data_IF_945285107626
#
_entry.id   IF_945285107626
#
_cell.length_a   1.000
_cell.length_b   1.000
_cell.length_c   1.000
_cell.angle_alpha   90.00
_cell.angle_beta   90.00
_cell.angle_gamma   90.00
#
_symmetry.space_group_name_H-M   'P 1'
#
loop_
_entity.id
_entity.type
_entity.pdbx_description
1 polymer ?
#
# COMPACT_ATOMS: atom_id res chain seq x y z
N UNK A 1 20.93 -0.87 -3.57
CA UNK A 1 18.89 -0.69 -4.04
C UNK A 1 18.83 0.49 -3.36
N UNK A 2 18.41 1.64 -3.92
CA UNK A 2 18.21 3.11 -4.02
C UNK A 2 16.65 3.38 -4.94
N UNK A 3 15.92 3.61 -4.24
CA UNK A 3 14.99 4.13 -5.01
C UNK A 3 13.54 3.72 -4.40
N UNK A 4 12.44 4.01 -4.78
CA UNK A 4 11.08 3.72 -4.71
C UNK A 4 10.35 2.83 -5.94
N UNK A 5 9.95 2.00 -5.69
CA UNK A 5 9.08 0.99 -6.55
C UNK A 5 7.91 1.46 -7.59
N UNK A 6 8.15 2.77 -7.97
CA UNK A 6 6.94 3.20 -8.37
C UNK A 6 5.81 2.28 -9.54
N UNK A 7 4.91 2.73 -9.90
CA UNK A 7 3.93 1.97 -10.58
C UNK A 7 4.49 2.73 -12.22
N UNK A 8 4.38 1.85 -12.79
CA UNK A 8 4.29 1.94 -14.44
C UNK A 8 3.48 3.30 -15.22
N UNK A 9 4.22 4.17 -15.38
CA UNK A 9 3.50 5.68 -15.77
C UNK A 9 2.64 5.42 -17.31
N UNK A 10 1.79 6.09 -17.20
CA UNK A 10 0.88 5.79 -18.76
C UNK A 10 -0.23 4.50 -18.53
N UNK A 11 0.14 3.74 -17.51
CA UNK A 11 -0.98 2.82 -17.45
C UNK A 11 -2.27 2.95 -16.91
N UNK A 12 -3.11 1.98 -16.34
CA UNK A 12 -3.66 1.82 -15.35
C UNK A 12 -3.59 1.48 -14.07
N UNK A 13 -3.53 2.37 -12.82
CA UNK A 13 -2.99 2.06 -11.64
C UNK A 13 -4.07 2.26 -10.45
N UNK A 14 -5.41 2.96 -10.62
CA UNK A 14 -6.45 2.93 -9.22
C UNK A 14 -7.48 1.45 -9.59
N UNK A 15 -7.20 0.58 -8.73
CA UNK A 15 -8.30 -0.50 -8.32
C UNK A 15 -9.39 -0.37 -8.93
N UNK A 16 -10.14 0.39 -9.08
CA UNK A 16 -11.82 0.89 -9.53
C UNK A 16 -11.32 0.58 -11.35
N UNK A 17 -10.92 1.34 -12.06
CA UNK A 17 -10.42 1.02 -13.07
C UNK A 17 -10.01 -0.29 -13.28
N UNK A 18 -9.51 -0.92 -12.69
CA UNK A 18 -9.02 -2.79 -13.30
C UNK A 18 -10.78 -3.70 -13.22
N UNK A 19 -11.67 -2.89 -11.78
CA UNK A 19 -12.99 -3.49 -11.79
C UNK A 19 -13.80 -3.05 -13.34
N UNK A 20 -13.99 -1.47 -13.00
CA UNK A 20 -15.02 -1.29 -14.29
C UNK A 20 -14.42 -1.18 -15.66
N UNK A 21 -13.68 -1.68 -15.90
CA UNK A 21 -13.13 -1.62 -17.38
C UNK A 21 -12.42 -3.15 -17.76
N UNK A 22 -11.88 -2.40 -19.21
CA UNK A 22 -11.27 -3.81 -19.80
C UNK A 22 -10.57 -4.95 -19.05
N UNK A 23 -10.41 -6.42 -19.39
CA UNK A 23 -9.67 -6.97 -18.48
C UNK A 23 -7.76 -6.49 -18.69
N UNK A 24 -7.33 -6.70 -17.27
CA UNK A 24 -5.74 -6.61 -17.31
C UNK A 24 -5.19 -6.88 -18.25
N UNK A 25 -4.26 -6.02 -19.24
CA UNK A 25 -3.43 -6.45 -20.39
C UNK A 25 -1.76 -5.97 -20.63
N UNK A 26 -0.65 -6.83 -20.18
CA UNK A 26 0.25 -6.70 -20.36
C UNK A 26 0.86 -6.86 -19.20
N UNK A 27 1.99 -7.03 -18.75
CA UNK A 27 3.46 -7.27 -17.69
C UNK A 27 3.05 -6.01 -16.63
N UNK A 28 2.65 -4.86 -17.49
CA UNK A 28 3.11 -3.36 -16.70
C UNK A 28 1.22 -3.29 -16.02
N UNK A 29 0.20 -3.22 -16.84
CA UNK A 29 -1.31 -3.25 -15.83
C UNK A 29 -1.21 -4.29 -15.02
N UNK A 30 -0.85 -5.65 -14.78
CA UNK A 30 -0.53 -6.96 -13.93
C UNK A 30 -0.07 -6.07 -12.66
N UNK A 31 1.00 -5.48 -13.26
CA UNK A 31 2.34 -5.29 -12.09
C UNK A 31 1.41 -3.95 -11.20
N UNK A 32 0.54 -2.91 -12.05
CA UNK A 32 0.00 -1.36 -11.10
C UNK A 32 -0.99 -2.18 -10.36
N UNK A 33 -1.82 -3.28 -11.19
CA UNK A 33 -2.65 -3.32 -10.51
C UNK A 33 -2.52 -4.50 -9.18
N UNK A 34 -0.99 -5.32 -9.17
CA UNK A 34 -0.99 -6.21 -7.67
C UNK A 34 -0.07 -4.78 -7.18
N UNK A 35 0.55 -4.12 -7.29
CA UNK A 35 0.93 -2.78 -6.83
C UNK A 35 0.04 -2.36 -5.80
N UNK A 36 -0.93 -1.60 -6.79
CA UNK A 36 -2.24 -0.87 -5.90
C UNK A 36 -3.10 -1.32 -5.10
N UNK A 37 -2.79 -2.99 -5.73
CA UNK A 37 -3.94 -4.14 -4.62
C UNK A 37 -2.84 -4.22 -3.38
N UNK A 38 -2.21 -4.08 -2.99
CA UNK A 38 -0.54 -4.32 -1.89
C UNK A 38 -0.99 -3.34 -1.14
N UNK A 39 -0.85 -1.79 -1.79
CA UNK A 39 -1.26 -0.43 -1.38
C UNK A 39 -2.07 -0.25 -0.61
N UNK A 40 -3.53 -0.70 -1.40
CA UNK A 40 -5.00 -0.98 -0.50
C UNK A 40 -4.92 -1.76 0.56
N UNK A 41 -4.16 -2.07 1.07
CA UNK A 41 -3.62 -3.57 2.26
C UNK A 41 -2.87 -2.91 2.97
N UNK A 42 -2.25 -2.18 3.00
CA UNK A 42 -1.33 -1.63 3.51
C UNK A 42 -2.34 -0.37 4.20
N UNK A 43 -2.73 0.51 3.61
CA UNK A 43 -3.84 1.63 3.92
C UNK A 43 -4.48 1.18 4.66
N UNK A 44 -6.08 0.08 4.95
CA UNK A 44 -6.55 -0.09 5.32
C UNK A 44 -5.68 -0.46 6.75
N UNK A 45 -4.90 -1.56 6.50
CA UNK A 45 -4.10 -1.88 7.92
C UNK A 45 -4.18 -0.72 8.82
N UNK A 46 -3.42 0.57 8.05
CA UNK A 46 -3.26 1.93 9.27
C UNK A 46 -4.07 2.61 9.27
N UNK A 47 -5.72 2.24 8.40
CA UNK A 47 -6.64 3.04 8.85
C UNK A 47 -6.84 2.11 10.65
N UNK A 48 -7.31 1.18 10.30
CA UNK A 48 -7.47 -0.07 11.62
C UNK A 48 -6.54 1.02 12.93
N UNK A 49 -4.97 0.55 12.81
CA UNK A 49 -4.66 1.17 13.75
C UNK A 49 -4.77 2.39 14.13
N UNK A 50 -5.14 3.58 13.27
CA UNK A 50 -5.21 5.24 13.47
C UNK A 50 -6.65 4.99 14.67
N UNK A 51 -7.19 4.07 14.65
CA UNK A 51 -8.30 3.27 16.21
C UNK A 51 -7.75 3.57 17.14
N UNK A 52 -6.48 2.56 17.34
CA UNK A 52 -5.98 2.79 18.55
C UNK A 52 -5.89 3.88 19.39
N UNK A 53 -6.27 4.04 20.17
CA UNK A 53 -5.66 5.19 20.97
C UNK A 53 -4.23 5.29 21.75
N UNK A 54 -3.42 4.11 22.04
CA UNK A 54 -1.84 4.47 21.79
C UNK A 54 -0.89 5.38 20.79
N UNK A 55 -1.86 4.37 19.47
CA UNK A 55 -1.32 5.05 17.92
C UNK A 55 -1.89 6.53 18.35
N UNK A 56 -2.71 6.84 18.59
CA UNK A 56 -3.18 8.09 17.89
C UNK A 56 -3.05 9.09 18.82
N UNK A 57 -3.04 8.63 20.16
CA UNK A 57 -2.71 9.71 21.40
C UNK A 57 -1.50 9.56 22.57
N UNK A 58 -0.31 9.01 21.39
CA UNK A 58 0.95 8.62 21.75
C UNK A 58 1.20 9.73 22.65
N UNK A 59 1.72 8.88 24.05
CA UNK A 59 2.46 10.04 25.28
C UNK A 59 3.82 10.11 24.51
N UNK A 60 4.54 10.85 25.30
CA UNK A 60 6.25 11.06 24.82
C UNK A 60 6.78 10.37 25.49
N UNK A 61 7.11 8.84 24.77
CA UNK A 61 7.85 8.18 24.78
C UNK A 61 9.83 8.29 24.71
N UNK A 62 10.45 7.67 24.91
CA UNK A 62 11.44 7.42 23.98
C UNK A 62 11.34 7.03 22.90
N UNK A 63 12.24 7.81 22.05
CA UNK A 63 12.35 7.12 20.37
C UNK A 63 12.13 5.12 20.56
N UNK A 64 12.97 4.48 21.33
CA UNK A 64 13.22 3.15 21.58
C UNK A 64 11.52 2.72 22.07
N UNK A 65 10.78 3.41 22.63
CA UNK A 65 9.64 2.90 23.19
C UNK A 65 8.87 2.69 22.28
N UNK A 66 8.84 3.92 21.91
CA UNK A 66 7.64 4.46 20.61
C UNK A 66 7.93 3.17 19.32
N UNK A 67 9.03 2.87 19.20
CA UNK A 67 9.37 1.70 18.24
C UNK A 67 8.89 0.68 18.76
N UNK A 68 9.06 -0.26 19.83
CA UNK A 68 8.18 -0.83 20.67
C UNK A 68 7.13 -1.28 20.70
N UNK A 69 6.09 0.51 20.67
CA UNK A 69 4.35 0.38 20.68
C UNK A 69 4.58 0.14 19.45
N UNK A 70 5.06 0.74 18.04
CA UNK A 70 4.42 0.61 16.75
C UNK A 70 4.81 -1.43 16.73
N UNK A 71 6.13 -2.23 16.46
CA UNK A 71 5.83 -3.36 16.52
C UNK A 71 4.70 -4.20 17.33
N UNK A 72 4.92 -4.17 18.78
CA UNK A 72 3.86 -4.72 19.22
C UNK A 72 2.47 -4.48 19.13
N UNK A 73 1.83 -3.19 18.14
CA UNK A 73 0.84 -2.84 17.87
C UNK A 73 0.39 -3.42 16.17
N UNK A 74 1.45 -3.68 15.72
CA UNK A 74 1.14 -4.37 14.19
C UNK A 74 1.52 -6.10 14.83
N UNK A 75 2.05 -6.47 15.70
CA UNK A 75 1.83 -8.39 16.28
C UNK A 75 0.30 -8.14 16.27
N UNK A 76 -0.08 -7.57 17.26
CA UNK A 76 -1.56 -7.33 17.86
C UNK A 76 -2.41 -7.30 16.90
N UNK A 77 -2.23 -6.38 15.62
CA UNK A 77 -3.35 -6.65 14.63
C UNK A 77 -3.00 -8.03 14.10
N UNK A 78 -1.76 -7.91 14.01
CA UNK A 78 -2.04 -9.20 12.65
C UNK A 78 -2.18 -10.62 13.31
N UNK A 79 -2.75 -10.80 14.58
CA UNK A 79 -3.26 -11.88 15.41
C UNK A 79 -4.50 -11.79 15.56
N UNK A 80 -4.75 -10.49 16.08
CA UNK A 80 -6.73 -10.44 16.04
C UNK A 80 -6.74 -10.29 14.41
N UNK A 81 -6.72 -10.12 13.07
CA UNK A 81 -6.83 -10.22 11.90
C UNK A 81 -6.84 -11.87 11.71
N UNK A 82 -5.69 -12.61 12.31
CA UNK A 82 -5.93 -14.12 11.98
C UNK A 82 -6.92 -14.64 12.81
N UNK A 83 -7.09 -14.85 13.80
CA UNK A 83 -8.31 -15.29 14.86
C UNK A 83 -9.18 -14.50 14.67
N UNK A 84 -9.91 -13.01 14.60
CA UNK A 84 -11.15 -12.59 14.49
C UNK A 84 -11.71 -13.62 12.84
N UNK A 85 -13.13 -13.15 13.27
CA UNK A 85 -14.17 -13.64 11.93
C UNK A 85 -13.85 -12.60 10.84
N UNK A 86 -14.59 -13.39 9.92
CA UNK A 86 -14.64 -12.10 8.76
C UNK A 86 -15.70 -10.97 9.00
N UNK A 87 -16.16 -10.94 9.81
CA UNK A 87 -17.38 -9.76 10.81
C UNK A 87 -16.71 -9.25 11.36
N UNK A 88 -15.76 -9.20 11.80
CA UNK A 88 -14.70 -7.83 12.54
C UNK A 88 -15.46 -6.95 12.39
N UNK A 89 -15.99 -5.86 12.87
CA UNK A 89 -16.75 -4.56 12.65
C UNK A 89 -15.64 -3.75 12.00
N UNK A 90 -14.47 -3.32 13.07
CA UNK A 90 -13.04 -2.59 13.06
C UNK A 90 -12.27 -2.96 11.38
N UNK A 91 -12.07 -4.22 11.23
CA UNK A 91 -11.73 -4.76 9.42
C UNK A 91 -12.59 -4.27 8.53
N UNK A 92 -14.25 -4.58 9.08
CA UNK A 92 -14.80 -4.21 7.53
C UNK A 92 -15.23 -2.92 7.59
N UNK A 93 -15.11 -2.14 8.49
CA UNK A 93 -15.11 -0.66 8.31
C UNK A 93 -14.42 -0.11 7.11
N UNK A 94 -12.80 -0.42 7.19
CA UNK A 94 -11.68 -0.17 6.24
C UNK A 94 -11.60 -1.00 5.00
N UNK A 95 -12.20 -2.25 5.04
CA UNK A 95 -12.54 -3.43 3.87
C UNK A 95 -13.85 -2.35 3.16
N UNK A 96 -14.65 -1.90 3.45
CA UNK A 96 -15.85 -1.90 2.61
C UNK A 96 -15.88 0.29 2.47
N UNK A 97 -14.82 0.75 2.69
CA UNK A 97 -14.41 2.03 2.35
C UNK A 97 -13.80 1.88 0.81
N UNK A 98 -14.89 2.61 0.00
CA UNK A 98 -14.81 2.73 -1.32
C UNK A 98 -13.18 3.40 -1.36
N UNK A 99 -12.41 2.64 -2.64
CA UNK A 99 -11.32 3.51 -3.17
C UNK A 99 -11.04 5.37 -3.43
N UNK A 100 -12.84 5.93 -3.67
CA UNK A 100 -13.51 6.72 -3.84
C UNK A 100 -13.08 7.61 -2.94
N UNK A 101 -13.25 7.36 -1.65
CA UNK A 101 -14.03 7.68 -0.37
C UNK A 101 -12.81 8.12 0.35
N UNK A 102 -11.74 7.65 0.59
CA UNK A 102 -10.51 7.99 1.47
C UNK A 102 -10.18 9.15 -0.02
N UNK A 103 -10.31 10.63 0.21
CA UNK A 103 -9.29 11.29 0.08
C UNK A 103 -8.21 11.19 0.07
N UNK A 104 -7.46 10.92 -0.85
CA UNK A 104 -6.42 11.59 -1.79
C UNK A 104 -5.71 12.79 -1.66
N UNK A 105 -5.99 13.24 -0.43
CA UNK A 105 -5.15 14.23 -0.51
C UNK A 105 -3.58 14.44 -0.72
N UNK A 106 -3.36 13.40 -1.10
CA UNK A 106 -2.13 12.92 -1.72
C UNK A 106 -2.53 12.69 -3.64
N UNK A 107 -2.71 13.97 -3.91
CA UNK A 107 -2.11 14.43 -5.18
C UNK A 107 -0.86 14.30 -5.12
N UNK A 108 -0.57 13.39 -6.39
CA UNK A 108 0.80 12.83 -7.07
C UNK A 108 1.82 13.89 -7.45
N UNK A 109 1.42 15.56 -7.06
CA UNK A 109 2.21 16.33 -7.31
C UNK A 109 3.46 16.23 -6.98
N UNK A 110 4.15 15.34 -7.81
CA UNK A 110 5.68 15.58 -7.68
C UNK A 110 6.57 16.43 -6.71
N UNK A 111 6.72 15.38 -5.97
CA UNK A 111 7.97 15.74 -4.95
C UNK A 111 9.15 14.75 -5.70
N UNK A 112 9.55 15.11 -6.53
CA UNK A 112 10.96 14.41 -7.31
C UNK A 112 11.76 14.21 -8.38
N UNK A 113 11.54 15.40 -9.25
CA UNK A 113 12.18 15.86 -10.27
C UNK A 113 13.20 16.84 -10.56
N UNK A 114 13.59 16.79 -8.90
CA UNK A 114 15.00 17.31 -8.64
C UNK A 114 16.08 16.31 -7.93
N UNK A 115 15.81 15.33 -8.00
CA UNK A 115 16.20 14.08 -7.61
C UNK A 115 16.84 12.93 -8.47
N UNK A 116 16.03 12.88 -9.13
CA UNK A 116 15.47 11.55 -10.62
C UNK A 116 16.95 11.70 -11.74
N UNK A 117 18.39 12.41 -11.59
CA UNK A 117 18.89 12.21 -12.89
C UNK A 117 19.89 11.54 -12.54
N UNK A 118 20.30 10.29 -11.69
CA UNK A 118 21.12 9.04 -11.04
C UNK A 118 20.60 7.77 -10.67
N UNK A 119 19.81 7.79 -10.33
CA UNK A 119 19.12 6.29 -9.41
C UNK A 119 18.23 5.66 -10.17
N UNK A 120 17.23 5.80 -11.11
CA UNK A 120 16.24 5.11 -12.03
C UNK A 120 16.73 4.22 -12.15
N UNK A 121 17.67 3.44 -12.97
CA UNK A 121 17.69 2.71 -13.26
C UNK A 121 17.78 0.76 -12.43
N UNK A 122 18.04 0.72 -11.34
CA UNK A 122 17.75 -0.56 -10.67
C UNK A 122 16.62 -0.38 -10.02
N UNK A 123 15.97 0.42 -9.55
CA UNK A 123 13.92 0.21 -9.31
C UNK A 123 13.50 -0.12 -10.33
N UNK A 124 13.91 0.07 -11.64
CA UNK A 124 13.07 -0.17 -12.76
C UNK A 124 13.72 -1.45 -13.24
N UNK A 125 14.91 -1.90 -13.03
CA UNK A 125 14.85 -3.32 -13.45
C UNK A 125 14.41 -4.54 -12.61
N UNK A 126 13.98 -3.86 -11.24
CA UNK A 126 13.54 -5.02 -10.28
C UNK A 126 12.03 -4.50 -10.50
N UNK A 127 11.65 -3.71 -11.13
CA UNK A 127 9.96 -3.60 -11.50
C UNK A 127 9.61 -4.66 -12.49
N UNK A 128 10.87 -4.35 -13.53
CA UNK A 128 10.72 -5.41 -14.91
C UNK A 128 10.50 -6.79 -14.19
N UNK A 129 11.25 -7.24 -13.30
CA UNK A 129 11.26 -8.57 -13.31
C UNK A 129 10.07 -8.84 -12.24
N UNK A 130 9.64 -8.33 -11.37
CA UNK A 130 8.67 -8.84 -10.87
C UNK A 130 7.42 -8.65 -11.56
N UNK A 131 7.35 -7.72 -12.69
CA UNK A 131 6.31 -7.54 -13.40
C UNK A 131 6.49 -8.74 -14.29
N UNK A 132 7.43 -9.46 -15.17
CA UNK A 132 7.77 -10.33 -16.06
C UNK A 132 7.31 -11.78 -15.09
N UNK A 133 7.87 -11.70 -13.65
CA UNK A 133 7.31 -13.26 -12.83
C UNK A 133 5.58 -12.64 -12.57
N UNK A 134 4.88 -11.91 -12.11
CA UNK A 134 3.43 -12.20 -12.27
C UNK A 134 2.99 -12.33 -13.15
N UNK A 135 3.38 -11.89 -14.60
CA UNK A 135 2.30 -12.63 -15.88
C UNK A 135 2.97 -13.51 -16.29
N UNK A 136 4.07 -14.38 -16.10
CA UNK A 136 4.05 -15.90 -15.87
C UNK A 136 3.99 -16.71 -15.29
N UNK A 137 3.18 -16.05 -13.84
CA UNK A 137 2.26 -16.80 -13.00
C UNK A 137 0.70 -16.93 -12.92
N UNK A 138 -0.12 -16.30 -13.82
CA UNK A 138 -1.05 -16.25 -14.86
C UNK A 138 -1.12 -17.37 -15.83
#
# INVERSE_FOLDING_TARGET
>A
MKGFLGPYRGQRYHLPDFRRGRPMSGKEEIFNHSHSSLRSVIERTFGVLKKWAILRDMPSYSFEKQRMIVICTMALHNFIRKHAGRDDADFMEYENINPEDVQDEESYEDIGDELNVSYGDEMEFVRDAIACSLMNSI
#
